data_IF_736591983321
#
_entry.id   IF_736591983321
#
_cell.length_a   1.000
_cell.length_b   1.000
_cell.length_c   1.000
_cell.angle_alpha   90.00
_cell.angle_beta   90.00
_cell.angle_gamma   90.00
#
_symmetry.space_group_name_H-M   'P 1'
#
loop_
_entity.id
_entity.type
_entity.pdbx_description
1 polymer ?
#
# COMPACT_ATOMS: atom_id res chain seq x y z
N UNK A 1 22.72 -8.01 -19.92
CA UNK A 1 23.38 -7.62 -20.50
C UNK A 1 23.14 -6.19 -20.62
N UNK A 2 24.26 -5.16 -20.20
CA UNK A 2 23.87 -3.71 -19.79
C UNK A 2 24.86 -2.93 -20.03
N UNK A 3 24.70 -2.28 -21.73
CA UNK A 3 25.40 -1.39 -22.17
C UNK A 3 25.28 -0.16 -21.94
N UNK A 4 24.13 0.13 -21.40
CA UNK A 4 23.26 1.51 -21.58
C UNK A 4 22.76 2.09 -22.83
N UNK A 5 22.51 0.99 -24.08
CA UNK A 5 21.74 1.53 -24.88
C UNK A 5 20.53 1.65 -24.74
N UNK A 6 19.60 2.05 -25.53
CA UNK A 6 18.15 1.94 -25.62
C UNK A 6 17.58 2.08 -27.03
N UNK A 7 16.67 1.06 -26.83
CA UNK A 7 15.56 1.11 -28.10
C UNK A 7 14.32 1.27 -27.98
N UNK A 8 13.71 1.78 -29.00
CA UNK A 8 12.55 1.61 -29.06
C UNK A 8 11.25 0.52 -29.36
N UNK A 9 10.70 0.72 -28.34
CA UNK A 9 9.64 -0.55 -28.29
C UNK A 9 8.15 -0.09 -28.96
N UNK A 10 7.40 0.77 -28.38
CA UNK A 10 6.29 1.26 -28.61
C UNK A 10 5.64 2.49 -28.17
N UNK A 11 5.19 3.07 -28.55
CA UNK A 11 4.82 4.25 -27.49
C UNK A 11 2.97 4.20 -27.43
N UNK A 12 2.70 4.91 -25.86
CA UNK A 12 1.51 4.72 -25.74
C UNK A 12 0.55 6.19 -26.12
N UNK A 13 -0.17 5.98 -26.58
CA UNK A 13 -1.02 7.77 -26.70
C UNK A 13 -2.29 7.93 -25.73
N UNK A 14 -1.83 7.67 -24.41
CA UNK A 14 -2.42 7.88 -23.04
C UNK A 14 -1.70 8.36 -22.20
N UNK A 15 -2.42 8.65 -20.97
CA UNK A 15 -1.67 8.74 -19.73
C UNK A 15 -1.24 7.54 -19.21
N UNK A 16 -0.04 7.47 -19.08
CA UNK A 16 0.38 6.16 -17.82
C UNK A 16 -0.49 5.75 -17.10
N UNK A 17 -0.65 4.64 -16.32
CA UNK A 17 -1.32 4.19 -15.21
C UNK A 17 -0.19 4.71 -14.22
N UNK A 18 0.96 4.68 -14.52
CA UNK A 18 2.40 4.79 -13.59
C UNK A 18 2.64 6.53 -13.04
N UNK A 19 1.93 7.58 -14.05
CA UNK A 19 2.58 8.76 -13.83
C UNK A 19 2.07 9.22 -12.85
N UNK A 20 1.99 9.20 -11.65
CA UNK A 20 1.77 9.61 -10.59
C UNK A 20 3.75 9.57 -9.71
N UNK A 21 4.52 8.70 -10.16
CA UNK A 21 5.68 8.97 -9.96
C UNK A 21 6.44 9.59 -10.41
N UNK A 22 6.14 9.89 -11.93
CA UNK A 22 6.63 11.13 -12.61
C UNK A 22 6.09 12.58 -11.84
N UNK A 23 4.69 12.57 -11.88
CA UNK A 23 4.59 13.68 -10.87
C UNK A 23 5.06 13.70 -9.35
N UNK A 24 5.01 12.95 -8.82
CA UNK A 24 5.75 13.47 -7.37
C UNK A 24 7.16 14.10 -7.44
N UNK A 25 8.16 13.06 -8.73
CA UNK A 25 9.71 13.54 -8.38
C UNK A 25 9.67 15.24 -9.46
N UNK A 26 8.54 15.24 -10.52
CA UNK A 26 8.68 17.03 -11.25
C UNK A 26 8.15 17.90 -10.54
N UNK A 27 6.95 17.92 -9.62
CA UNK A 27 5.53 18.77 -9.26
C UNK A 27 4.88 19.22 -10.03
N UNK A 28 4.53 18.24 -11.41
CA UNK A 28 3.76 18.35 -12.41
C UNK A 28 2.47 17.72 -12.48
N UNK A 29 1.65 18.37 -12.15
CA UNK A 29 0.03 17.81 -12.76
C UNK A 29 -0.28 17.58 -13.95
N UNK A 30 -0.16 16.24 -14.60
CA UNK A 30 0.14 15.83 -15.85
C UNK A 30 -1.21 16.09 -16.21
N UNK A 31 -2.13 15.13 -15.83
CA UNK A 31 -3.88 15.41 -15.72
C UNK A 31 -4.08 16.56 -16.18
N UNK A 32 -4.09 18.04 -15.12
CA UNK A 32 -4.44 19.09 -15.28
C UNK A 32 -3.66 19.54 -16.56
N UNK A 33 -2.50 19.13 -16.92
CA UNK A 33 -1.79 19.88 -18.39
C UNK A 33 -2.99 19.51 -19.57
N UNK A 34 -3.11 18.00 -19.90
CA UNK A 34 -3.50 17.40 -20.19
C UNK A 34 -5.36 18.31 -20.77
N UNK A 35 -6.08 18.68 -19.35
CA UNK A 35 -7.31 19.39 -20.21
C UNK A 35 -7.12 20.74 -19.97
N UNK A 36 -5.84 21.53 -19.67
CA UNK A 36 -5.55 22.57 -19.64
C UNK A 36 -5.28 23.00 -21.58
N UNK A 37 -4.85 21.70 -22.62
CA UNK A 37 -4.26 21.34 -23.67
C UNK A 37 -5.34 21.06 -24.83
N UNK A 38 -6.18 20.41 -24.11
CA UNK A 38 -7.66 20.01 -24.47
C UNK A 38 -8.65 21.74 -24.53
N UNK A 39 -8.29 22.59 -23.41
CA UNK A 39 -9.44 23.66 -23.80
C UNK A 39 -8.39 24.53 -24.90
N UNK A 40 -7.44 24.45 -25.04
CA UNK A 40 -6.86 24.84 -26.27
C UNK A 40 -5.52 25.83 -25.48
N UNK A 41 -5.19 25.57 -24.55
CA UNK A 41 -3.72 26.20 -24.15
C UNK A 41 -2.81 25.97 -24.31
N UNK A 42 -1.54 26.58 -24.83
CA UNK A 42 -0.32 26.48 -24.93
C UNK A 42 0.15 25.59 -23.74
N UNK A 43 1.10 24.64 -23.73
CA UNK A 43 2.21 24.19 -22.52
C UNK A 43 2.94 25.53 -22.77
N UNK A 44 2.98 26.11 -21.31
CA UNK A 44 3.59 27.10 -20.92
C UNK A 44 5.17 26.55 -20.14
N UNK A 45 4.97 25.25 -19.74
CA UNK A 45 5.91 24.43 -19.14
C UNK A 45 7.83 24.31 -20.16
N UNK A 46 8.78 25.28 -20.13
CA UNK A 46 9.52 24.78 -20.80
C UNK A 46 10.61 23.45 -20.08
N UNK A 47 11.28 23.01 -20.88
CA UNK A 47 11.92 21.85 -20.85
C UNK A 47 13.25 21.80 -19.71
N UNK A 48 13.45 23.02 -19.73
CA UNK A 48 14.28 23.32 -18.29
C UNK A 48 13.81 23.88 -17.27
N UNK A 49 12.78 24.14 -16.83
CA UNK A 49 11.69 23.79 -15.94
C UNK A 49 11.60 22.71 -15.21
N UNK A 50 11.68 21.52 -16.21
CA UNK A 50 11.48 20.18 -15.81
C UNK A 50 12.84 19.62 -15.06
N UNK A 51 12.64 19.40 -13.91
CA UNK A 51 14.32 18.59 -13.45
C UNK A 51 12.83 17.63 -11.76
N UNK A 52 13.72 16.49 -12.30
CA UNK A 52 13.70 15.72 -11.40
C UNK A 52 14.24 15.89 -9.46
N UNK A 53 13.33 15.91 -8.77
CA UNK A 53 13.94 15.74 -7.48
C UNK A 53 13.44 14.63 -6.39
N UNK A 54 14.24 14.15 -5.67
CA UNK A 54 14.56 12.71 -4.89
C UNK A 54 13.78 12.17 -5.87
N UNK A 55 12.92 10.39 -5.22
CA UNK A 55 13.02 9.48 -6.02
C UNK A 55 10.98 9.41 -5.35
N UNK A 56 10.93 8.47 -6.40
CA UNK A 56 9.33 7.88 -6.05
C UNK A 56 9.24 6.42 -6.75
N UNK A 57 8.37 6.02 -5.72
CA UNK A 57 8.12 4.48 -6.15
C UNK A 57 6.29 4.57 -5.91
N UNK A 58 6.13 3.51 -6.97
CA UNK A 58 4.28 3.20 -7.16
C UNK A 58 4.27 1.74 -6.98
N UNK A 59 3.29 1.03 -5.70
CA UNK A 59 2.92 0.16 -6.02
C UNK A 59 1.63 -0.17 -6.42
N UNK A 60 1.12 -1.19 -7.14
CA UNK A 60 -0.41 -1.04 -7.33
C UNK A 60 -0.64 -2.69 -6.40
N UNK A 61 -1.49 -2.14 -5.87
CA UNK A 61 -2.24 -3.91 -4.90
C UNK A 61 -3.52 -4.20 -5.82
N UNK A 62 -3.52 -5.11 -6.10
CA UNK A 62 -4.22 -6.04 -7.00
C UNK A 62 -5.22 -7.09 -5.90
N UNK A 63 -6.09 -7.33 -6.27
CA UNK A 63 -6.96 -9.01 -5.64
C UNK A 63 -6.43 -9.69 -5.98
N UNK A 64 -5.30 -10.34 -6.02
CA UNK A 64 -4.68 -11.36 -6.48
C UNK A 64 -4.34 -12.24 -5.46
N UNK A 65 -3.56 -13.49 -5.71
CA UNK A 65 -3.13 -14.16 -4.99
C UNK A 65 -1.66 -14.87 -5.32
N UNK A 66 -0.69 -14.28 -5.15
CA UNK A 66 0.51 -14.67 -5.61
C UNK A 66 0.86 -15.68 -4.94
N UNK A 67 0.85 -16.70 -3.79
CA UNK A 67 1.22 -17.81 -3.62
C UNK A 67 0.15 -18.99 -4.78
N UNK A 68 -1.12 -18.40 -5.07
CA UNK A 68 -1.32 -19.57 -5.49
C UNK A 68 -1.59 -18.84 -7.18
N UNK A 69 -0.24 -18.61 -7.46
CA UNK A 69 -0.17 -18.24 -9.25
C UNK A 69 -1.06 -17.16 -9.47
N UNK A 70 -1.09 -16.18 -8.87
CA UNK A 70 -1.81 -14.62 -9.19
C UNK A 70 -2.98 -15.38 -9.18
N UNK A 71 -3.71 -15.83 -8.65
CA UNK A 71 -5.32 -16.42 -9.35
C UNK A 71 -5.81 -15.17 -8.80
N UNK A 72 -6.88 -14.22 -9.74
CA UNK A 72 -8.04 -13.30 -9.05
C UNK A 72 -8.80 -13.75 -7.50
N UNK A 73 -8.67 -13.03 -7.05
CA UNK A 73 -9.61 -12.84 -5.71
C UNK A 73 -10.86 -11.52 -6.03
N UNK A 74 -12.08 -12.19 -5.64
CA UNK A 74 -12.84 -11.53 -5.84
C UNK A 74 -13.79 -11.84 -4.92
N UNK A 75 -14.82 -10.78 -4.34
CA UNK A 75 -15.56 -10.48 -3.19
C UNK A 75 -16.11 -9.62 -2.60
N UNK A 76 -16.57 -9.25 -1.25
CA UNK A 76 -16.62 -8.31 -0.75
C UNK A 76 -15.53 -7.23 0.04
N UNK A 77 -15.11 -6.25 -0.05
CA UNK A 77 -14.22 -5.44 1.33
C UNK A 77 -15.18 -5.57 2.13
N UNK A 78 -14.85 -6.18 3.32
CA UNK A 78 -15.23 -6.11 4.54
C UNK A 78 -14.73 -5.08 5.21
N UNK A 79 -13.62 -4.75 5.23
CA UNK A 79 -12.69 -3.34 5.60
C UNK A 79 -11.90 -3.50 4.78
N UNK A 80 -11.62 -1.44 4.60
CA UNK A 80 -10.80 -1.02 4.15
C UNK A 80 -10.05 0.24 4.44
N UNK A 81 -8.71 0.38 5.17
CA UNK A 81 -8.22 1.22 5.53
C UNK A 81 -6.79 1.31 4.81
N UNK A 82 -6.41 2.67 4.36
CA UNK A 82 -5.32 3.52 3.57
C UNK A 82 -4.87 4.28 4.62
N UNK A 83 -3.15 4.45 4.71
CA UNK A 83 -2.69 5.33 5.87
C UNK A 83 -2.71 6.97 5.35
N UNK A 84 -2.75 7.58 6.02
CA UNK A 84 -2.52 9.32 6.27
C UNK A 84 -1.14 9.64 6.63
N UNK A 85 -0.08 9.62 5.36
CA UNK A 85 1.52 9.91 6.11
C UNK A 85 1.80 10.67 5.06
N UNK A 86 2.69 11.51 5.78
CA UNK A 86 3.89 12.30 4.85
C UNK A 86 4.38 11.73 3.63
N UNK A 87 4.07 12.56 2.28
CA UNK A 87 4.99 11.97 0.89
C UNK A 87 4.11 10.23 0.44
N UNK A 88 2.80 10.43 1.36
CA UNK A 88 2.46 9.05 0.95
C UNK A 88 0.94 9.60 -0.18
N UNK A 89 0.93 9.14 -1.30
CA UNK A 89 -0.11 9.66 -1.79
C UNK A 89 -0.95 7.50 -2.30
N UNK A 90 -2.52 7.85 -2.57
CA UNK A 90 -2.87 6.86 -2.85
C UNK A 90 -3.93 7.11 -3.21
N UNK A 91 -3.99 6.83 -4.36
CA UNK A 91 -4.97 6.69 -5.71
C UNK A 91 -6.04 5.69 -5.86
N UNK A 92 -6.79 5.77 -5.01
CA UNK A 92 -8.23 4.25 -5.26
C UNK A 92 -9.60 4.04 -5.24
N UNK A 93 -9.91 3.73 -6.42
CA UNK A 93 -11.22 3.44 -6.42
C UNK A 93 -12.32 2.52 -5.64
N UNK A 94 -11.93 2.57 -4.70
CA UNK A 94 -12.46 1.37 -3.04
C UNK A 94 -12.82 1.75 -2.20
N UNK A 95 -13.55 1.29 -1.40
CA UNK A 95 -13.42 1.17 0.32
C UNK A 95 -14.32 0.10 0.88
N UNK A 96 -14.39 0.52 2.13
CA UNK A 96 -15.38 -0.37 3.00
C UNK A 96 -16.57 -0.53 2.45
N UNK A 97 -16.84 -1.99 1.64
CA UNK A 97 -18.32 -2.64 1.27
C UNK A 97 -18.38 -2.54 -0.57
N UNK A 98 -16.92 -2.38 -0.71
CA UNK A 98 -16.91 -2.42 -2.20
C UNK A 98 -16.98 -3.89 -2.79
N UNK A 99 -17.31 -3.96 -3.64
CA UNK A 99 -17.55 -5.71 -4.34
C UNK A 99 -16.36 -5.69 -5.47
N UNK A 100 -15.30 -6.91 -5.55
CA UNK A 100 -14.56 -6.89 -6.49
C UNK A 100 -15.22 -8.21 -7.50
N UNK A 101 -15.49 -8.12 -8.45
CA UNK A 101 -15.54 -8.24 -9.72
C UNK A 101 -15.31 -8.95 -10.85
N UNK A 102 -14.96 -10.46 -11.62
CA UNK A 102 -14.49 -10.75 -12.51
C UNK A 102 -14.56 -9.80 -13.47
N UNK A 103 -15.23 -8.65 -13.69
CA UNK A 103 -15.69 -8.14 -15.30
C UNK A 103 -14.92 -6.88 -15.31
N UNK A 104 -13.54 -6.38 -14.68
CA UNK A 104 -13.21 -5.33 -14.50
C UNK A 104 -11.35 -5.86 -13.92
N UNK A 105 -10.22 -4.84 -14.36
CA UNK A 105 -9.19 -5.55 -13.97
C UNK A 105 -8.92 -5.42 -12.34
N UNK A 106 -8.39 -6.43 -11.29
CA UNK A 106 -8.42 -6.65 -10.04
C UNK A 106 -7.49 -5.50 -9.05
N UNK A 107 -7.13 -4.28 -9.79
CA UNK A 107 -6.23 -2.91 -9.41
C UNK A 107 -7.33 -2.56 -8.25
N UNK A 108 -6.88 -2.48 -7.11
CA UNK A 108 -7.60 -1.62 -6.05
C UNK A 108 -7.16 -0.18 -5.78
N UNK A 109 -5.65 -0.45 -5.61
CA UNK A 109 -5.06 1.12 -5.05
C UNK A 109 -3.84 0.88 -5.78
N UNK A 110 -3.48 2.22 -5.78
CA UNK A 110 -1.95 2.72 -6.27
C UNK A 110 -1.44 3.27 -5.33
N UNK A 111 -0.28 2.27 -4.35
CA UNK A 111 0.30 3.44 -3.37
C UNK A 111 1.67 4.16 -3.47
N UNK A 112 1.50 5.24 -3.80
CA UNK A 112 2.81 6.56 -4.14
C UNK A 112 3.10 7.17 -3.18
N UNK A 113 4.80 6.67 -3.20
CA UNK A 113 5.76 7.39 -2.01
C UNK A 113 6.70 8.44 -2.60
N UNK A 114 7.33 9.08 -2.15
CA UNK A 114 8.43 10.26 -2.61
C UNK A 114 9.87 9.94 -1.17
N UNK A 115 10.69 10.44 -1.62
CA UNK A 115 11.99 10.27 -0.78
C UNK A 115 12.76 10.96 -0.99
N UNK A 116 13.29 11.62 -0.40
CA UNK A 116 15.15 12.47 -1.26
C UNK A 116 16.13 11.38 -1.77
N UNK A 117 15.72 10.02 -1.25
CA UNK A 117 16.86 9.19 -2.18
C UNK A 117 15.58 7.82 -2.07
N UNK A 118 16.58 6.66 -2.76
CA UNK A 118 15.53 5.38 -2.70
C UNK A 118 15.54 5.01 -1.95
N UNK A 119 16.23 4.92 -1.21
CA UNK A 119 16.41 4.27 0.28
C UNK A 119 15.27 4.64 1.01
N UNK A 120 15.09 6.29 1.12
CA UNK A 120 14.36 6.59 1.84
C UNK A 120 12.29 6.18 1.44
N UNK A 121 12.43 6.50 -0.02
CA UNK A 121 11.35 5.80 -0.72
C UNK A 121 11.00 4.47 -0.03
N UNK A 122 11.81 3.67 -0.69
CA UNK A 122 11.53 1.92 -0.05
C UNK A 122 11.21 1.95 1.35
N UNK A 123 11.55 2.66 2.30
CA UNK A 123 11.90 2.42 3.63
C UNK A 123 10.09 2.88 4.10
N UNK A 124 9.65 4.46 3.20
CA UNK A 124 8.15 4.76 3.42
C UNK A 124 7.29 3.87 2.70
N UNK A 125 7.42 3.29 1.81
CA UNK A 125 6.47 2.34 0.58
C UNK A 125 6.57 1.22 1.86
N UNK A 126 7.44 0.72 2.61
CA UNK A 126 7.24 -0.40 3.41
C UNK A 126 5.98 -0.22 4.45
N UNK A 127 6.41 1.34 4.77
CA UNK A 127 5.66 1.64 6.13
C UNK A 127 4.25 1.89 5.96
N UNK A 128 3.93 2.36 4.72
CA UNK A 128 2.69 2.70 3.75
C UNK A 128 1.96 1.42 3.70
N UNK A 129 2.48 0.60 2.92
CA UNK A 129 1.98 -1.09 2.98
C UNK A 129 1.56 -1.79 4.09
N UNK A 130 2.60 -1.69 5.16
CA UNK A 130 2.13 -2.80 6.28
C UNK A 130 1.01 -1.81 7.38
N UNK A 131 0.43 -0.52 6.77
CA UNK A 131 -0.69 0.13 7.39
C UNK A 131 -1.60 0.00 6.74
N UNK A 132 -1.74 -0.58 5.75
CA UNK A 132 -2.22 -1.02 4.26
C UNK A 132 -3.41 -1.98 5.00
N UNK A 133 -4.57 -2.32 4.99
CA UNK A 133 -5.79 -3.00 5.48
C UNK A 133 -6.80 -3.45 4.56
N UNK A 134 -6.54 -4.47 3.83
CA UNK A 134 -8.26 -4.75 2.75
C UNK A 134 -8.60 -6.09 3.48
N UNK A 135 -9.51 -6.65 3.85
CA UNK A 135 -9.82 -7.56 4.31
C UNK A 135 -11.39 -7.93 3.29
N UNK A 136 -11.22 -8.73 3.38
CA UNK A 136 -12.75 -9.37 2.44
C UNK A 136 -12.12 -10.56 0.81
N UNK A 137 -10.77 -9.56 0.69
CA UNK A 137 -10.34 -10.51 -0.70
C UNK A 137 -8.51 -10.78 -0.16
N UNK A 138 -8.12 -11.34 -1.10
CA UNK A 138 -6.55 -11.77 -0.89
C UNK A 138 -6.09 -10.74 -1.83
N UNK A 139 -5.21 -9.96 -1.31
CA UNK A 139 -4.04 -9.14 -1.90
C UNK A 139 -2.95 -9.65 -2.05
N UNK A 140 -2.01 -8.78 -3.07
CA UNK A 140 -0.80 -8.67 -3.40
C UNK A 140 -0.21 -7.63 -2.24
N UNK A 141 -0.36 -7.33 -1.47
CA UNK A 141 0.27 -6.58 -0.53
C UNK A 141 1.79 -7.32 0.36
N UNK A 142 1.22 -8.68 0.27
CA UNK A 142 2.39 -9.20 1.41
C UNK A 142 3.89 -9.48 0.37
N UNK A 143 3.38 -9.87 -0.55
CA UNK A 143 4.42 -10.33 -2.06
C UNK A 143 4.99 -8.64 -2.43
N UNK A 144 4.55 -7.52 -2.11
CA UNK A 144 4.90 -6.35 -2.64
C UNK A 144 5.89 -6.01 -1.46
N UNK A 145 5.68 -6.29 -0.17
CA UNK A 145 6.68 -6.05 0.18
C UNK A 145 7.95 -6.88 0.76
N UNK A 146 7.50 -8.14 0.12
CA UNK A 146 8.88 -9.28 0.39
C UNK A 146 9.51 -8.39 -1.17
N UNK A 147 8.96 -7.75 -2.08
CA UNK A 147 9.98 -7.45 -3.06
C UNK A 147 10.75 -6.30 -2.47
N UNK A 148 10.36 -5.68 -2.03
CA UNK A 148 10.99 -4.55 -1.33
C UNK A 148 11.69 -4.51 -0.29
N UNK A 149 12.03 -5.37 0.26
CA UNK A 149 12.78 -5.99 1.18
C UNK A 149 13.60 -7.19 0.27
N UNK A 150 13.98 -7.36 -0.60
CA UNK A 150 15.16 -8.41 -1.38
C UNK A 150 16.23 -7.35 -2.28
N UNK A 151 17.02 -8.18 -1.56
CA UNK A 151 18.30 -7.30 -1.93
C UNK A 151 18.46 -7.33 -3.07
N UNK A 152 18.87 -7.32 -4.02
CA UNK A 152 18.78 -7.25 -5.47
C UNK A 152 18.02 -5.93 -5.71
N UNK A 153 16.82 -5.35 -5.52
CA UNK A 153 15.80 -4.48 -5.53
C UNK A 153 16.04 -3.60 -4.96
N UNK A 154 16.61 -3.96 -3.44
CA UNK A 154 17.01 -2.59 -2.27
C UNK A 154 18.15 -2.09 -3.40
N UNK A 155 19.53 -2.92 -3.70
CA UNK A 155 20.29 -2.70 -4.80
C UNK A 155 19.74 -1.96 -6.15
N UNK A 156 18.87 -1.67 -6.87
CA UNK A 156 18.50 -1.50 -7.87
C UNK A 156 18.99 -2.66 -9.06
N UNK A 157 19.71 -3.63 -8.86
CA UNK A 157 19.63 -4.62 -9.68
C UNK A 157 18.18 -5.36 -10.19
N UNK A 158 18.05 -4.35 -11.11
CA UNK A 158 16.42 -5.32 -11.36
C UNK A 158 16.83 -5.44 -13.12
N UNK A 159 16.24 -6.26 -13.74
CA UNK A 159 15.62 -6.80 -14.62
C UNK A 159 14.25 -6.90 -15.19
N UNK A 160 13.79 -7.16 -16.79
CA UNK A 160 12.79 -7.70 -16.91
C UNK A 160 11.81 -8.53 -16.54
N UNK A 161 12.87 -9.90 -16.33
CA UNK A 161 12.48 -11.20 -16.02
C UNK A 161 13.22 -11.37 -14.46
N UNK A 162 13.30 -10.36 -13.75
CA UNK A 162 13.45 -10.62 -12.31
C UNK A 162 12.83 -10.90 -11.39
N UNK A 163 11.29 -10.75 -11.32
CA UNK A 163 10.26 -11.46 -10.79
C UNK A 163 10.62 -13.24 -10.95
N UNK A 164 10.71 -13.71 -12.10
CA UNK A 164 10.74 -14.89 -12.59
C UNK A 164 12.17 -15.58 -12.25
N UNK A 165 13.38 -14.36 -11.61
CA UNK A 165 14.31 -15.05 -11.38
C UNK A 165 14.62 -15.26 -10.10
N UNK A 166 14.26 -14.26 -9.21
CA UNK A 166 14.45 -14.42 -7.78
C UNK A 166 12.60 -14.58 -6.48
N UNK A 167 11.66 -14.24 -7.82
CA UNK A 167 10.01 -14.50 -6.92
C UNK A 167 9.88 -15.73 -7.81
N UNK A 168 10.01 -16.74 -8.11
CA UNK A 168 9.51 -17.98 -8.31
C UNK A 168 9.12 -18.84 -7.73
N UNK A 169 8.09 -19.34 -7.62
CA UNK A 169 7.49 -20.33 -5.98
C UNK A 169 7.49 -19.30 -5.01
N UNK A 170 7.38 -17.81 -5.10
CA UNK A 170 7.14 -17.24 -3.75
C UNK A 170 6.10 -17.73 -2.78
N UNK A 171 6.17 -18.43 -2.15
CA UNK A 171 5.01 -18.62 -1.08
C UNK A 171 4.98 -17.41 0.02
N UNK A 172 3.88 -17.11 0.49
CA UNK A 172 3.85 -15.82 1.90
C UNK A 172 4.02 -16.72 2.82
N UNK A 173 4.82 -16.23 3.52
CA UNK A 173 5.55 -16.96 5.07
C UNK A 173 5.29 -16.60 6.20
N UNK A 174 3.96 -16.13 6.50
CA UNK A 174 3.37 -15.66 7.66
C UNK A 174 1.57 -15.97 7.77
N UNK A 175 1.82 -17.66 8.32
CA UNK A 175 0.84 -17.97 9.26
C UNK A 175 1.31 -17.40 10.30
N UNK A 176 0.65 -16.58 11.32
CA UNK A 176 0.83 -15.92 12.48
C UNK A 176 1.21 -17.44 13.41
N UNK A 177 2.51 -17.41 14.06
CA UNK A 177 2.47 -18.54 15.47
C UNK A 177 1.19 -18.56 16.05
N UNK A 178 0.95 -19.61 16.62
CA UNK A 178 -0.13 -19.85 17.66
C UNK A 178 -0.20 -18.84 18.81
N UNK A 179 0.84 -18.59 19.61
CA UNK A 179 0.73 -17.95 20.27
C UNK A 179 0.53 -16.07 19.96
N UNK A 180 1.12 -15.76 19.07
CA UNK A 180 0.27 -14.72 18.25
C UNK A 180 -1.04 -14.45 17.70
N UNK A 181 -1.40 -15.48 17.43
CA UNK A 181 -3.17 -16.02 17.33
C UNK A 181 -3.69 -15.96 18.73
N UNK A 182 -3.01 -16.28 19.76
CA UNK A 182 -3.79 -16.30 21.19
C UNK A 182 -3.58 -14.81 21.89
N UNK A 183 -2.71 -14.45 21.31
CA UNK A 183 -2.56 -12.97 21.79
C UNK A 183 -3.47 -11.93 21.10
N UNK A 184 -3.64 -12.02 19.92
CA UNK A 184 -4.51 -11.27 19.24
C UNK A 184 -6.11 -11.52 19.61
N UNK A 185 -6.79 -12.69 20.07
CA UNK A 185 -8.06 -13.11 20.31
C UNK A 185 -8.00 -12.78 21.51
N UNK A 186 -6.91 -12.96 22.72
CA UNK A 186 -6.88 -12.26 24.13
C UNK A 186 -6.86 -11.03 24.41
N UNK A 187 -6.17 -10.09 23.25
CA UNK A 187 -6.89 -8.77 23.32
C UNK A 187 -8.04 -8.16 22.61
N UNK A 188 -8.47 -8.74 21.49
CA UNK A 188 -9.52 -8.81 20.77
C UNK A 188 -10.57 -9.21 22.30
N UNK A 189 -10.68 -10.10 22.89
CA UNK A 189 -11.75 -10.78 24.22
C UNK A 189 -11.53 -8.87 24.97
N UNK A 190 -10.24 -8.78 25.95
CA UNK A 190 -10.30 -8.04 26.53
C UNK A 190 -11.27 -6.27 26.45
N UNK A 191 -10.80 -6.10 24.83
CA UNK A 191 -11.49 -4.66 24.71
C UNK A 191 -12.82 -5.11 24.61
N UNK A 192 -13.25 -6.03 24.17
CA UNK A 192 -14.97 -6.56 23.89
C UNK A 192 -15.32 -6.41 25.49
N UNK A 193 -14.72 -7.01 26.48
CA UNK A 193 -15.02 -6.68 27.09
C UNK A 193 -15.17 -5.49 28.01
N UNK A 194 -14.53 -4.53 27.73
CA UNK A 194 -14.75 -3.24 27.78
C UNK A 194 -15.87 -1.76 27.80
N UNK A 195 -16.19 -2.35 26.21
CA UNK A 195 -16.78 -1.76 25.31
C UNK A 195 -18.29 -2.40 25.83
N UNK A 196 -18.25 -3.84 26.83
CA UNK A 196 -19.82 -3.54 26.97
C UNK A 196 -19.96 -3.31 28.89
N UNK A 197 -19.13 -2.82 29.36
CA UNK A 197 -18.68 -2.16 30.39
C UNK A 197 -19.26 -0.75 30.49
N UNK A 198 -18.84 -0.38 29.18
CA UNK A 198 -19.00 1.28 29.29
C UNK A 198 -20.49 1.97 29.05
N UNK A 199 -21.18 0.95 28.65
CA UNK A 199 -22.55 1.41 28.53
C UNK A 199 -23.64 1.25 29.57
N UNK A 200 -23.36 0.33 30.77
CA UNK A 200 -24.13 0.59 31.97
C UNK A 200 -23.80 1.16 33.09
N UNK A 201 -23.25 2.17 32.83
CA UNK A 201 -22.87 2.82 34.31
C UNK A 201 -23.63 4.34 33.88
N UNK A 202 -24.75 4.97 34.40
CA UNK A 202 -25.31 5.78 34.73
C UNK A 202 -23.93 7.06 35.80
N UNK A 203 -23.67 7.99 34.91
CA UNK A 203 -23.05 8.66 36.15
C UNK A 203 -22.85 8.66 37.53
N UNK A 204 -21.95 7.83 38.00
CA UNK A 204 -21.55 7.88 39.33
C UNK A 204 -20.66 7.73 40.00
N UNK A 205 -19.76 8.95 40.59
CA UNK A 205 -18.47 8.61 41.02
C UNK A 205 -17.56 7.35 40.80
N UNK A 206 -15.90 7.79 40.04
CA UNK A 206 -15.37 6.97 39.85
C UNK A 206 -14.51 5.52 40.64
N UNK A 207 -15.59 4.58 40.93
CA UNK A 207 -15.44 3.67 42.62
C UNK A 207 -13.56 2.93 41.50
N UNK A 208 -12.84 3.27 42.58
CA UNK A 208 -11.53 2.66 42.09
C UNK A 208 -11.28 1.73 42.46
N UNK A 209 -12.39 0.68 43.31
CA UNK A 209 -12.69 -0.79 42.93
C UNK A 209 -13.18 -1.72 41.73
N UNK A 210 -13.87 -0.26 40.85
CA UNK A 210 -14.53 -1.26 39.62
C UNK A 210 -13.17 -0.85 38.45
N UNK A 211 -12.20 -0.37 38.70
CA UNK A 211 -11.05 0.07 37.59
C UNK A 211 -10.34 -1.45 37.14
N UNK A 212 -10.24 -2.12 36.47
CA UNK A 212 -9.44 -3.13 35.91
C UNK A 212 -8.05 -3.30 36.42
N UNK A 213 -7.66 -2.14 37.10
CA UNK A 213 -6.23 -1.87 37.27
C UNK A 213 -6.03 -3.10 38.42
N UNK A 214 -5.04 -4.31 38.09
CA UNK A 214 -4.56 -5.30 38.16
C UNK A 214 -3.76 -4.91 39.66
N UNK A 215 -4.77 -4.94 40.78
CA UNK A 215 -3.83 -4.23 42.35
C UNK A 215 -3.22 -5.87 42.67
N UNK A 216 -2.28 -6.08 42.69
CA UNK A 216 -1.20 -6.75 43.95
C UNK A 216 -0.51 -6.45 44.71
N UNK A 217 -0.70 -6.56 46.14
CA UNK A 217 0.07 -6.98 47.44
C UNK A 217 1.20 -7.73 47.00
N UNK A 218 2.25 -6.49 47.13
CA UNK A 218 3.71 -7.21 47.03
C UNK A 218 3.80 -7.41 48.54
N UNK A 219 4.12 -8.92 49.01
CA UNK A 219 4.67 -9.67 49.76
C UNK A 219 6.03 -9.84 49.38
#
# INVERSE_FOLDING_TARGET
>A
TGAGEFYMLEMNTRLQVEHPVTEFVTGVDIAKWQIRIAAGERLTLAQSAIAQRGHAIECRIYAEDPANHFLPSIGTITYCHFPTLPNVRIDSGIASGSVVTTFYDPMLAKVIVYGQDRAEAIARMVAALEQTVIIGVTTNIAYLLAILQEAHFVAGETSTDYLAHYFAGWLDSAEPDTETLLAIAAFELFNATQSVMDYTETKTMPDIWHNDLRWRNVA
#
